data_IF_116897379138
#
_entry.id   IF_116897379138
#
_cell.length_a   1.000
_cell.length_b   1.000
_cell.length_c   1.000
_cell.angle_alpha   90.00
_cell.angle_beta   90.00
_cell.angle_gamma   90.00
#
_symmetry.space_group_name_H-M   'P 1'
#
loop_
_entity.id
_entity.type
_entity.pdbx_description
1 polymer ?
#
# COMPACT_ATOMS: atom_id res chain seq x y z
N UNK A 1 -25.08 -18.20 5.59
CA UNK A 1 -26.20 -19.07 6.42
C UNK A 1 -27.57 -18.23 6.28
N UNK A 2 -28.47 -18.45 5.84
CA UNK A 2 -30.10 -17.60 5.90
C UNK A 2 -30.78 -18.12 6.91
N UNK A 3 -30.85 -17.47 7.99
CA UNK A 3 -32.20 -18.01 9.29
C UNK A 3 -33.09 -16.58 9.15
N UNK A 4 -34.37 -17.11 9.59
CA UNK A 4 -35.35 -16.12 9.82
C UNK A 4 -35.55 -15.09 10.88
N UNK A 5 -36.40 -14.35 10.23
CA UNK A 5 -36.13 -12.66 11.61
C UNK A 5 -37.59 -13.52 12.29
N UNK A 6 -37.35 -13.70 13.84
CA UNK A 6 -37.90 -13.58 14.94
C UNK A 6 -39.04 -12.85 15.00
N UNK A 7 -40.22 -13.01 14.66
CA UNK A 7 -41.83 -12.22 14.13
C UNK A 7 -42.01 -11.41 13.29
N UNK A 8 -41.18 -11.65 12.14
CA UNK A 8 -41.65 -11.57 10.24
C UNK A 8 -41.38 -13.05 9.81
N UNK A 9 -42.53 -13.50 9.18
CA UNK A 9 -43.01 -14.57 8.21
C UNK A 9 -42.05 -14.18 7.12
N UNK A 10 -41.80 -13.46 6.42
CA UNK A 10 -41.01 -13.06 5.03
C UNK A 10 -39.79 -12.50 5.20
N UNK A 11 -39.22 -12.06 6.07
CA UNK A 11 -38.09 -11.46 6.25
C UNK A 11 -37.05 -12.74 6.61
N UNK A 12 -35.31 -13.20 5.86
CA UNK A 12 -34.30 -14.06 5.70
C UNK A 12 -33.15 -12.54 6.21
N UNK A 13 -32.65 -13.60 7.32
CA UNK A 13 -31.37 -12.97 7.30
C UNK A 13 -30.07 -13.29 6.62
N UNK A 14 -29.30 -12.79 5.68
CA UNK A 14 -28.48 -13.31 5.49
C UNK A 14 -27.36 -12.92 6.16
N UNK A 15 -26.72 -13.83 7.33
CA UNK A 15 -25.61 -14.41 7.78
C UNK A 15 -24.26 -14.50 6.71
N UNK A 16 -23.44 -13.66 6.65
CA UNK A 16 -22.53 -13.22 6.07
C UNK A 16 -21.66 -14.93 6.48
N UNK A 17 -21.79 -16.31 5.86
CA UNK A 17 -20.57 -17.11 6.50
C UNK A 17 -19.76 -16.56 6.55
N UNK A 18 -18.80 -16.12 7.94
CA UNK A 18 -17.83 -16.06 8.11
C UNK A 18 -16.46 -17.02 7.55
N UNK A 19 -16.53 -17.10 6.30
CA UNK A 19 -15.12 -17.99 6.25
C UNK A 19 -13.83 -17.36 6.80
N UNK A 20 -13.94 -18.34 8.21
CA UNK A 20 -12.45 -17.63 8.73
C UNK A 20 -11.62 -17.74 8.25
N UNK A 21 -10.77 -16.72 7.63
CA UNK A 21 -9.47 -17.09 6.80
C UNK A 21 -8.90 -18.05 7.87
N UNK A 22 -8.10 -18.99 6.89
CA UNK A 22 -7.48 -19.65 7.98
C UNK A 22 -6.21 -18.45 8.36
N UNK A 23 -6.17 -18.95 9.89
CA UNK A 23 -5.29 -18.07 10.42
C UNK A 23 -3.89 -18.30 10.09
N UNK A 24 -3.21 -17.93 9.29
CA UNK A 24 -2.14 -17.70 8.72
C UNK A 24 -1.58 -16.66 10.10
N UNK A 25 -1.01 -17.55 10.83
CA UNK A 25 -0.11 -16.76 11.30
C UNK A 25 1.00 -15.69 11.02
N UNK A 26 0.27 -14.41 10.65
CA UNK A 26 1.13 -13.19 10.36
C UNK A 26 1.63 -12.98 11.78
N UNK A 27 3.06 -13.18 11.95
CA UNK A 27 4.15 -12.64 12.48
C UNK A 27 3.83 -11.38 11.91
N UNK A 28 3.56 -10.45 12.83
CA UNK A 28 3.41 -8.91 12.30
C UNK A 28 5.03 -8.55 11.80
N UNK A 29 5.28 -9.19 10.68
CA UNK A 29 6.52 -8.53 10.06
C UNK A 29 6.56 -6.94 10.52
N UNK A 30 6.82 -6.45 11.05
CA UNK A 30 7.20 -5.26 11.17
C UNK A 30 7.40 -4.28 9.97
N UNK A 31 6.57 -3.62 9.96
CA UNK A 31 7.00 -3.28 7.76
C UNK A 31 9.13 -3.07 8.13
N UNK A 32 9.19 -3.76 7.31
CA UNK A 32 10.54 -3.81 6.45
C UNK A 32 10.99 -2.48 6.15
N UNK A 33 12.56 -2.32 7.00
CA UNK A 33 13.22 -0.54 7.31
C UNK A 33 13.05 -0.48 5.94
N UNK A 34 13.21 -1.34 4.63
CA UNK A 34 13.21 -0.96 2.98
C UNK A 34 11.90 -0.20 2.53
N UNK A 35 10.61 -0.77 2.85
CA UNK A 35 9.85 -0.26 2.63
C UNK A 35 9.46 1.05 3.17
N UNK A 36 9.74 1.00 4.39
CA UNK A 36 9.44 2.56 4.83
C UNK A 36 10.23 3.67 4.20
N UNK A 37 11.63 3.08 4.02
CA UNK A 37 12.62 3.65 3.16
C UNK A 37 12.26 4.19 1.91
N UNK A 38 11.23 3.21 0.94
CA UNK A 38 10.73 3.77 -0.43
C UNK A 38 9.74 4.80 -0.39
N UNK A 39 8.25 4.59 0.84
CA UNK A 39 7.62 5.21 1.18
C UNK A 39 8.19 7.02 0.81
N UNK A 40 9.19 6.94 2.06
CA UNK A 40 9.94 8.32 2.40
C UNK A 40 10.39 9.03 1.38
N UNK A 41 11.00 7.79 0.49
CA UNK A 41 11.38 8.87 -0.85
C UNK A 41 10.64 9.14 -1.70
N UNK A 42 9.54 8.69 -2.01
CA UNK A 42 8.48 8.66 -2.82
C UNK A 42 7.64 10.28 -2.37
N UNK A 43 7.43 10.33 -0.42
CA UNK A 43 7.11 11.68 -0.32
C UNK A 43 7.70 12.51 -0.43
N UNK A 44 9.62 12.88 0.17
CA UNK A 44 10.47 13.27 -0.64
C UNK A 44 10.04 14.10 -2.07
N UNK A 45 9.91 13.67 -3.09
CA UNK A 45 9.67 13.84 -4.00
C UNK A 45 8.59 14.31 -4.48
N UNK A 46 7.48 13.95 -3.64
CA UNK A 46 6.20 14.56 -4.15
C UNK A 46 6.49 15.75 -3.68
N UNK A 47 6.86 16.17 -2.11
CA UNK A 47 6.93 17.21 -1.80
C UNK A 47 8.43 18.36 -1.65
N UNK A 48 9.05 18.05 -2.92
CA UNK A 48 10.24 18.75 -3.97
C UNK A 48 11.29 18.79 -2.79
N UNK A 49 11.22 17.94 -1.74
CA UNK A 49 13.04 17.55 -1.13
C UNK A 49 13.66 16.74 -1.78
N UNK A 50 12.92 15.91 -2.67
CA UNK A 50 13.94 15.38 -3.59
C UNK A 50 13.71 15.30 -4.81
N UNK A 51 14.70 15.20 -6.12
CA UNK A 51 14.48 15.04 -7.52
C UNK A 51 13.55 13.84 -7.80
N UNK A 52 12.48 13.78 -9.02
CA UNK A 52 11.80 12.82 -9.13
C UNK A 52 12.51 11.82 -10.10
N UNK A 53 14.08 11.88 -10.22
CA UNK A 53 14.80 11.14 -10.62
C UNK A 53 15.29 9.97 -9.53
N UNK A 54 15.07 10.80 -8.35
CA UNK A 54 15.54 9.74 -7.51
C UNK A 54 14.15 8.33 -7.46
N UNK A 55 13.25 8.41 -8.12
CA UNK A 55 12.52 7.23 -8.34
C UNK A 55 12.77 6.40 -8.88
N UNK A 56 14.00 5.57 -9.19
CA UNK A 56 14.05 4.71 -9.90
C UNK A 56 13.13 3.60 -10.03
N UNK A 57 13.44 2.97 -11.72
CA UNK A 57 12.46 2.33 -12.29
C UNK A 57 12.04 0.95 -11.54
N UNK A 58 13.67 0.33 -11.12
CA UNK A 58 13.29 -1.08 -10.62
C UNK A 58 12.36 -0.83 -9.60
N UNK A 59 12.38 -0.01 -8.76
CA UNK A 59 11.27 0.02 -7.25
C UNK A 59 10.60 1.30 -7.14
N UNK A 60 10.16 1.83 -7.86
CA UNK A 60 8.91 2.42 -8.05
C UNK A 60 8.16 2.36 -9.83
N UNK A 61 6.88 2.03 -9.44
CA UNK A 61 6.01 1.64 -10.77
C UNK A 61 5.92 2.56 -11.38
N UNK A 62 5.38 2.96 -12.68
CA UNK A 62 5.14 4.09 -13.33
C UNK A 62 3.79 4.51 -13.00
N UNK A 63 3.03 4.21 -12.17
CA UNK A 63 1.55 4.62 -11.79
C UNK A 63 2.51 5.71 -10.42
N UNK A 64 3.27 5.13 -9.69
CA UNK A 64 3.73 6.20 -8.52
C UNK A 64 4.32 7.25 -9.14
N UNK A 65 5.39 6.50 -9.72
CA UNK A 65 5.89 8.00 -10.39
C UNK A 65 5.16 9.14 -10.96
N UNK A 66 4.33 8.52 -12.13
CA UNK A 66 3.25 9.56 -12.49
C UNK A 66 2.59 10.23 -10.98
N UNK A 67 1.98 9.61 -10.64
CA UNK A 67 1.50 10.16 -9.15
C UNK A 67 2.02 11.32 -8.53
N UNK A 68 3.43 10.85 -7.83
CA UNK A 68 4.15 11.51 -7.31
C UNK A 68 4.38 13.34 -8.44
N UNK A 69 4.67 12.93 -9.42
CA UNK A 69 5.02 14.20 -10.49
C UNK A 69 3.73 14.89 -10.32
N UNK A 70 2.63 14.41 -10.57
CA UNK A 70 1.32 15.02 -11.06
C UNK A 70 0.87 15.84 -9.52
N UNK A 71 1.42 15.14 -8.05
CA UNK A 71 1.10 15.73 -7.02
C UNK A 71 2.10 16.95 -6.73
N UNK A 72 3.44 16.47 -6.90
CA UNK A 72 4.49 17.75 -7.26
C UNK A 72 3.78 19.40 -7.43
N UNK A 73 3.23 18.99 -8.92
CA UNK A 73 3.16 20.34 -9.73
C UNK A 73 1.92 20.63 -9.39
N UNK A 74 0.88 19.86 -8.82
CA UNK A 74 -0.36 20.19 -8.16
C UNK A 74 -0.09 20.96 -6.90
N UNK A 75 0.30 20.58 -5.92
CA UNK A 75 0.33 21.10 -4.28
C UNK A 75 1.82 22.05 -4.99
N UNK A 76 0.85 23.05 -3.64
CA UNK A 76 2.05 24.59 -3.61
C UNK A 76 2.81 24.26 -2.23
N UNK A 77 2.11 22.65 -1.57
CA UNK A 77 3.37 22.43 0.03
C UNK A 77 4.54 21.92 -0.42
N UNK A 78 5.40 22.95 -0.12
CA UNK A 78 6.70 22.31 0.27
C UNK A 78 7.50 22.08 1.44
N UNK A 79 8.14 21.02 1.38
CA UNK A 79 8.79 21.08 2.55
C UNK A 79 9.27 19.72 3.29
N UNK A 80 10.01 19.93 4.26
CA UNK A 80 10.43 18.63 4.60
C UNK A 80 8.93 17.41 5.09
N UNK A 81 9.03 16.07 4.84
CA UNK A 81 8.21 15.22 5.34
C UNK A 81 8.62 14.11 5.95
N UNK A 82 7.78 13.60 6.91
CA UNK A 82 7.86 12.55 7.96
C UNK A 82 6.59 11.70 8.26
N UNK A 83 7.24 10.14 7.80
CA UNK A 83 6.36 9.21 8.07
C UNK A 83 6.23 9.40 9.17
N UNK A 84 4.85 9.41 10.30
CA UNK A 84 4.41 9.27 11.51
C UNK A 84 4.05 7.87 11.77
N UNK A 85 2.96 7.52 11.04
CA UNK A 85 2.47 5.68 10.87
C UNK A 85 2.35 4.98 10.02
N UNK A 86 2.45 3.50 9.97
CA UNK A 86 2.28 2.92 8.64
C UNK A 86 1.66 1.66 9.55
N UNK A 87 0.51 1.62 9.21
CA UNK A 87 0.51 0.08 9.55
C UNK A 87 0.03 -1.23 7.96
N UNK A 88 0.74 -2.08 8.01
CA UNK A 88 1.06 -2.82 6.97
C UNK A 88 0.32 -3.76 6.86
N UNK A 89 -0.24 -4.85 5.92
CA UNK A 89 -1.35 -5.38 5.60
C UNK A 89 -1.18 -6.40 4.88
N UNK A 90 -1.13 -7.26 5.12
CA UNK A 90 -0.52 -8.55 4.14
C UNK A 90 -1.46 -8.78 2.97
N UNK A 91 -1.05 -8.58 1.71
CA UNK A 91 -2.31 -8.77 0.64
C UNK A 91 -2.39 -10.00 -0.36
N UNK A 92 -3.00 -10.25 -0.97
CA UNK A 92 -2.74 -11.86 -1.97
C UNK A 92 -1.78 -11.37 -3.13
N UNK A 93 -1.03 -12.37 -2.97
CA UNK A 93 -0.07 -12.49 -4.17
C UNK A 93 -0.68 -12.62 -6.01
N UNK A 94 -1.03 -12.45 -6.36
CA UNK A 94 -1.55 -12.87 -7.99
C UNK A 94 -0.73 -13.81 -8.29
N UNK A 95 -1.19 -15.21 -8.70
CA UNK A 95 -0.74 -15.84 -9.29
C UNK A 95 0.07 -15.80 -10.51
N UNK A 96 1.33 -16.21 -11.08
CA UNK A 96 1.57 -15.51 -12.54
C UNK A 96 0.65 -16.19 -13.29
N UNK A 97 0.62 -15.59 -14.60
CA UNK A 97 -0.25 -16.08 -15.79
C UNK A 97 0.53 -16.80 -16.39
N UNK A 98 1.69 -15.75 -16.73
CA UNK A 98 2.68 -16.58 -17.91
C UNK A 98 3.72 -17.13 -17.38
N UNK A 99 4.25 -18.24 -17.36
CA UNK A 99 5.46 -18.95 -16.86
C UNK A 99 6.53 -18.40 -17.07
N UNK A 100 6.91 -17.28 -18.31
CA UNK A 100 7.95 -15.93 -17.94
C UNK A 100 7.50 -14.54 -16.85
N UNK A 101 6.23 -14.68 -16.23
CA UNK A 101 6.03 -13.82 -15.67
C UNK A 101 6.65 -14.20 -14.04
N UNK A 102 8.06 -12.69 -13.73
CA UNK A 102 8.09 -12.38 -12.63
C UNK A 102 6.94 -13.00 -11.25
N UNK A 103 6.93 -14.03 -10.73
CA UNK A 103 6.39 -14.43 -9.60
C UNK A 103 6.58 -13.46 -8.28
N UNK A 104 4.81 -13.24 -7.47
CA UNK A 104 5.80 -12.58 -6.31
C UNK A 104 5.53 -12.98 -5.17
N UNK A 105 6.49 -12.73 -4.13
CA UNK A 105 6.58 -13.31 -3.04
C UNK A 105 6.04 -13.22 -2.10
N UNK A 106 5.72 -11.77 -1.55
CA UNK A 106 5.08 -11.48 -0.86
C UNK A 106 4.34 -9.79 -1.48
N UNK A 107 3.52 -9.71 -1.09
CA UNK A 107 2.53 -8.55 -1.60
C UNK A 107 1.84 -7.79 0.03
N UNK A 108 2.00 -6.27 -0.07
CA UNK A 108 1.12 -5.86 1.06
C UNK A 108 0.97 -4.48 0.53
N UNK A 109 -0.33 -4.08 1.68
CA UNK A 109 -1.36 -2.88 1.37
C UNK A 109 -0.77 -2.22 2.34
N UNK A 110 -0.52 -1.00 2.38
CA UNK A 110 -0.18 -0.01 3.56
C UNK A 110 -0.90 0.99 3.28
N UNK A 111 -1.30 1.46 4.63
CA UNK A 111 -1.86 2.67 5.50
C UNK A 111 -1.46 3.61 5.96
N UNK A 112 -0.89 4.62 6.01
CA UNK A 112 -0.31 5.74 7.39
C UNK A 112 -0.99 7.25 7.27
N UNK A 113 0.34 7.68 8.15
CA UNK A 113 0.15 9.25 7.87
C UNK A 113 1.50 9.78 7.89
N UNK A 114 1.62 10.71 7.13
CA UNK A 114 2.37 12.00 7.16
C UNK A 114 2.71 13.45 7.69
N UNK A 115 3.57 14.01 8.28
CA UNK A 115 3.75 15.25 8.58
C UNK A 115 4.51 16.59 7.60
N UNK A 116 4.10 17.39 6.59
CA UNK A 116 4.49 17.88 6.04
C UNK A 116 4.31 19.65 6.59
N UNK A 117 5.06 20.40 6.50
CA UNK A 117 4.68 22.04 6.88
C UNK A 117 3.96 22.36 8.15
N UNK A 118 3.72 20.94 9.29
CA UNK A 118 2.72 21.28 10.15
C UNK A 118 1.62 20.82 10.25
N UNK A 119 1.48 20.25 9.41
CA UNK A 119 0.03 19.30 8.87
C UNK A 119 0.22 18.02 8.77
N UNK A 120 -0.66 17.21 9.57
CA UNK A 120 -0.86 15.65 9.10
C UNK A 120 -1.36 15.14 8.12
N UNK A 121 -1.16 14.48 6.97
CA UNK A 121 -2.17 14.04 5.95
C UNK A 121 -1.92 12.71 6.17
N UNK A 122 -2.93 11.65 5.24
CA UNK A 122 -2.69 10.21 5.40
C UNK A 122 -2.21 10.07 3.37
N UNK A 123 -1.88 8.97 3.79
CA UNK A 123 -1.21 8.10 2.40
C UNK A 123 -1.81 6.50 2.29
N UNK A 124 -2.22 5.79 1.32
CA UNK A 124 -2.46 4.22 1.44
C UNK A 124 -1.64 3.95 -0.53
N UNK A 125 -1.32 2.58 -0.27
CA UNK A 125 -0.78 2.03 -1.62
C UNK A 125 -0.15 0.91 -1.11
N UNK A 126 0.57 -0.17 -1.92
CA UNK A 126 0.39 -1.42 -2.25
C UNK A 126 2.36 -1.67 -2.99
N UNK A 127 2.96 -2.44 -1.79
CA UNK A 127 4.40 -3.01 -1.85
C UNK A 127 4.18 -4.60 -2.38
N UNK A 128 4.67 -4.91 -3.12
CA UNK A 128 5.48 -6.31 -3.54
C UNK A 128 6.86 -6.66 -3.91
N UNK A 129 7.07 -7.82 -3.38
CA UNK A 129 8.51 -8.64 -3.44
C UNK A 129 8.46 -9.53 -4.51
N UNK A 130 8.88 -9.41 -6.09
CA UNK A 130 8.89 -10.36 -6.75
C UNK A 130 10.28 -11.04 -6.38
N UNK A 131 10.04 -12.53 -6.81
CA UNK A 131 10.85 -13.76 -6.81
C UNK A 131 11.77 -13.07 -7.12
N UNK A 132 13.19 -13.44 -6.98
CA UNK A 132 14.61 -13.52 -6.87
C UNK A 132 15.19 -11.46 -6.90
N UNK A 133 14.18 -10.50 -6.17
CA UNK A 133 14.59 -9.54 -5.67
C UNK A 133 14.70 -9.72 -4.03
N UNK A 134 15.41 -8.62 -3.54
CA UNK A 134 15.63 -8.89 -2.22
C UNK A 134 15.41 -7.43 -1.98
N UNK A 135 14.34 -6.82 -2.65
CA UNK A 135 14.15 -5.12 -2.50
C UNK A 135 12.11 -5.50 -2.70
N UNK A 136 11.57 -4.39 -2.24
CA UNK A 136 10.11 -4.07 -2.45
C UNK A 136 10.53 -3.41 -3.55
N UNK A 137 8.98 -3.23 -4.30
CA UNK A 137 8.94 -2.45 -5.33
C UNK A 137 7.55 -2.04 -5.20
N UNK A 138 7.41 -0.56 -5.00
CA UNK A 138 5.88 0.18 -4.83
C UNK A 138 5.56 0.31 -6.03
N UNK A 139 4.26 -0.31 -5.93
CA UNK A 139 3.34 -0.59 -7.54
C UNK A 139 1.96 0.53 -7.11
N UNK A 140 1.45 0.98 -6.11
CA UNK A 140 0.68 2.28 -5.74
C UNK A 140 0.85 2.79 -4.73
N UNK A 141 0.85 4.22 -4.45
CA UNK A 141 1.04 5.70 -3.69
C UNK A 141 -0.07 6.27 -3.94
N UNK A 142 -0.88 6.18 -3.15
CA UNK A 142 -1.94 7.26 -3.11
C UNK A 142 -1.90 8.86 -2.00
N UNK A 143 -1.86 10.01 -2.38
CA UNK A 143 -1.73 11.19 -1.62
C UNK A 143 -3.07 11.23 -1.01
N UNK A 144 -3.53 11.85 0.37
CA UNK A 144 -4.81 12.24 0.89
C UNK A 144 -4.91 13.96 1.35
#
# INVERSE_FOLDING_TARGET
MLRALPGYSHLKILTPTVAHPSRVMTTQVAPDASLRGLIQVALDAAFGMRPETSLRRPLFDTQVRVHVAAHLKRSALRGPVTVRRIDVHPAPTRPPHDPLEVAIVAATEFIGSYTVAGTTKAFAGRGELPEGKRQWVLRSLRLM
#
